data_IF_586845147184
#
_entry.id   IF_586845147184
#
_cell.length_a   1.000
_cell.length_b   1.000
_cell.length_c   1.000
_cell.angle_alpha   90.00
_cell.angle_beta   90.00
_cell.angle_gamma   90.00
#
_symmetry.space_group_name_H-M   'P 1'
#
loop_
_entity.id
_entity.type
_entity.pdbx_description
1 polymer ?
#
# COMPACT_ATOMS: atom_id res chain seq x y z
N UNK A 1 11.32 22.87 -20.90
CA UNK A 1 10.78 22.74 -19.46
C UNK A 1 11.90 23.96 -18.85
N UNK A 2 10.96 24.72 -17.94
CA UNK A 2 11.69 25.81 -17.34
C UNK A 2 11.86 25.12 -15.50
N UNK A 3 12.98 25.26 -14.99
CA UNK A 3 13.10 24.87 -13.75
C UNK A 3 12.96 25.92 -12.74
N UNK A 4 12.75 25.10 -11.59
CA UNK A 4 12.65 26.40 -10.20
C UNK A 4 13.62 27.57 -10.87
N UNK A 5 14.98 26.85 -11.33
CA UNK A 5 15.89 28.26 -10.63
C UNK A 5 16.30 28.78 -12.21
N UNK A 6 14.87 28.95 -13.10
CA UNK A 6 15.16 29.39 -14.14
C UNK A 6 16.00 29.21 -15.65
N UNK A 7 16.66 27.89 -15.16
CA UNK A 7 17.18 27.15 -15.92
C UNK A 7 16.35 26.94 -17.08
N UNK A 8 16.48 26.68 -18.37
CA UNK A 8 15.37 25.72 -19.60
C UNK A 8 16.39 24.45 -19.72
N UNK A 9 15.65 23.21 -19.38
CA UNK A 9 16.05 22.28 -20.72
C UNK A 9 14.79 22.14 -21.53
N UNK A 10 15.77 21.77 -22.97
CA UNK A 10 15.12 21.80 -23.81
C UNK A 10 14.84 20.12 -24.17
N UNK A 11 13.46 20.15 -24.68
CA UNK A 11 12.52 18.67 -24.33
C UNK A 11 11.75 18.76 -25.49
N UNK A 12 11.74 17.54 -26.58
CA UNK A 12 10.82 17.29 -27.38
C UNK A 12 8.88 16.65 -26.62
N UNK A 13 9.83 15.84 -26.05
CA UNK A 13 8.55 15.20 -24.48
C UNK A 13 8.46 15.45 -23.21
N UNK A 14 7.83 15.72 -22.67
CA UNK A 14 7.63 15.81 -21.62
C UNK A 14 6.40 14.82 -21.24
N UNK A 15 6.95 14.24 -19.78
CA UNK A 15 6.37 13.10 -19.23
C UNK A 15 5.77 13.44 -17.72
N UNK A 16 4.44 14.07 -17.58
CA UNK A 16 4.17 14.07 -15.78
C UNK A 16 3.59 13.39 -15.11
N UNK A 17 4.29 12.92 -14.00
CA UNK A 17 4.01 11.28 -13.39
C UNK A 17 4.25 12.15 -11.44
N UNK A 18 3.30 13.37 -11.46
CA UNK A 18 3.33 13.87 -10.02
C UNK A 18 2.11 13.01 -9.06
N UNK A 19 1.57 12.32 -9.01
CA UNK A 19 0.30 11.94 -8.64
C UNK A 19 -0.75 12.37 -9.45
N UNK A 20 -1.62 11.95 -8.94
CA UNK A 20 -3.07 11.56 -8.89
C UNK A 20 -4.39 12.59 -7.68
N UNK A 21 -5.39 12.69 -8.11
CA UNK A 21 -6.33 13.53 -7.61
C UNK A 21 -7.58 12.62 -7.48
N UNK A 22 -8.14 12.39 -6.30
CA UNK A 22 -9.86 11.59 -6.72
C UNK A 22 -10.58 12.55 -7.86
N UNK A 23 -10.99 11.70 -8.32
CA UNK A 23 -12.27 12.63 -9.41
C UNK A 23 -13.70 12.33 -8.66
N UNK A 24 -14.18 13.21 -7.77
CA UNK A 24 -15.70 13.26 -7.05
C UNK A 24 -16.62 14.00 -7.54
N UNK A 25 -16.24 15.14 -8.72
CA UNK A 25 -16.84 16.22 -9.39
C UNK A 25 -18.08 15.69 -9.67
N UNK A 26 -18.72 14.76 -10.07
CA UNK A 26 -19.90 13.70 -10.45
C UNK A 26 -20.69 13.76 -8.89
N UNK A 27 -20.21 13.22 -8.16
CA UNK A 27 -20.56 12.96 -6.19
C UNK A 27 -21.31 14.74 -5.77
N UNK A 28 -20.32 15.23 -5.94
CA UNK A 28 -20.37 16.78 -5.78
C UNK A 28 -21.30 17.48 -5.87
N UNK A 29 -21.66 17.00 -7.71
CA UNK A 29 -22.76 17.87 -8.44
C UNK A 29 -23.96 17.31 -7.66
N UNK A 30 -24.66 15.84 -7.62
CA UNK A 30 -25.20 15.39 -7.14
C UNK A 30 -25.95 15.49 -5.56
N UNK A 31 -24.92 16.25 -5.28
CA UNK A 31 -24.99 16.98 -3.75
C UNK A 31 -24.72 15.67 -2.30
N UNK A 32 -23.97 14.84 -3.02
CA UNK A 32 -23.11 13.59 -1.89
C UNK A 32 -22.43 14.27 -1.30
N UNK A 33 -22.05 13.80 -0.17
CA UNK A 33 -20.67 14.68 1.00
C UNK A 33 -19.63 13.88 0.13
N UNK A 34 -18.53 15.14 -0.07
CA UNK A 34 -17.48 15.42 -0.46
C UNK A 34 -16.16 15.67 0.60
N UNK A 35 -15.03 14.89 0.60
CA UNK A 35 -13.75 15.64 1.65
C UNK A 35 -13.06 15.90 0.55
N UNK A 36 -11.89 14.75 0.57
CA UNK A 36 -10.94 14.28 -0.34
C UNK A 36 -11.16 13.27 -1.26
N UNK A 37 -12.21 12.60 -1.06
CA UNK A 37 -13.10 11.46 -2.20
C UNK A 37 -14.39 11.92 -1.82
N UNK A 38 -14.95 10.97 -2.30
CA UNK A 38 -16.39 10.54 -2.58
C UNK A 38 -16.57 9.99 -0.79
N UNK A 39 -17.29 10.66 0.27
CA UNK A 39 -17.59 9.80 1.40
C UNK A 39 -18.40 8.40 1.41
N UNK A 40 -18.35 7.63 1.70
CA UNK A 40 -18.75 6.39 2.06
C UNK A 40 -18.19 5.68 3.60
N UNK A 41 -19.59 4.77 4.15
CA UNK A 41 -19.18 3.53 4.83
C UNK A 41 -19.21 2.47 5.17
N UNK A 42 -18.93 1.71 5.87
CA UNK A 42 -18.50 0.05 5.71
C UNK A 42 -18.89 -0.34 4.37
N UNK A 43 -19.78 -0.40 4.39
CA UNK A 43 -20.60 -1.38 3.41
C UNK A 43 -20.08 -0.73 1.57
N UNK A 44 -19.84 0.45 1.60
CA UNK A 44 -19.22 1.31 0.34
C UNK A 44 -20.40 2.00 0.13
N UNK A 45 -21.27 2.45 0.88
CA UNK A 45 -22.57 3.30 0.59
C UNK A 45 -22.11 4.38 0.56
N UNK A 46 -22.78 5.33 -0.49
CA UNK A 46 -22.37 6.76 -0.37
C UNK A 46 -23.57 7.44 1.01
N UNK A 47 -23.99 8.71 0.96
CA UNK A 47 -25.30 9.34 1.53
C UNK A 47 -26.21 9.05 1.23
N UNK A 48 -26.34 8.52 -0.18
CA UNK A 48 -27.34 8.10 -0.84
C UNK A 48 -27.20 6.55 -0.88
N UNK A 49 -28.50 5.56 -0.35
CA UNK A 49 -28.54 4.46 -0.29
C UNK A 49 -28.55 3.61 -1.62
N UNK A 50 -28.78 4.40 -2.44
CA UNK A 50 -29.06 3.31 -3.93
C UNK A 50 -27.12 3.71 -4.63
N UNK A 51 -26.57 4.40 -4.04
CA UNK A 51 -25.21 4.87 -4.90
C UNK A 51 -24.23 4.54 -4.03
N UNK A 52 -22.91 4.06 -4.79
CA UNK A 52 -21.65 2.97 -4.36
C UNK A 52 -20.28 3.88 -4.67
N UNK A 53 -19.57 4.14 -4.30
CA UNK A 53 -18.18 4.43 -4.57
C UNK A 53 -17.00 3.38 -4.33
N UNK A 54 -15.93 2.95 -5.04
CA UNK A 54 -15.11 2.31 -5.01
C UNK A 54 -13.90 2.60 -5.22
N UNK A 55 -12.55 1.85 -5.00
CA UNK A 55 -11.34 2.46 -5.54
C UNK A 55 -11.04 4.07 -5.14
N UNK A 56 -10.26 4.52 -6.21
CA UNK A 56 -9.34 5.76 -5.88
C UNK A 56 -10.16 7.11 -5.66
N UNK A 57 -11.62 6.84 -5.83
CA UNK A 57 -13.04 7.96 -5.95
C UNK A 57 -13.64 7.74 -4.34
N UNK A 58 -13.08 6.97 -3.58
CA UNK A 58 -13.88 6.27 -2.15
C UNK A 58 -13.21 6.95 -1.36
N UNK A 59 -13.70 7.82 -0.32
CA UNK A 59 -12.86 7.73 1.46
C UNK A 59 -14.03 7.13 2.59
N UNK A 60 -12.92 5.88 2.54
CA UNK A 60 -13.59 5.46 3.32
C UNK A 60 -12.74 5.63 4.88
N UNK A 61 -13.69 6.08 5.99
CA UNK A 61 -12.99 6.53 7.66
C UNK A 61 -12.00 7.55 7.71
N UNK A 62 -11.66 8.34 6.54
CA UNK A 62 -10.63 9.45 6.15
C UNK A 62 -9.66 8.84 5.24
N UNK A 63 -9.29 7.73 4.60
CA UNK A 63 -8.25 6.99 4.24
C UNK A 63 -9.36 7.13 2.89
N UNK A 64 -8.09 7.76 2.08
CA UNK A 64 -7.70 7.69 -0.13
C UNK A 64 -6.83 6.44 -0.19
N UNK A 65 -7.04 5.06 -0.80
CA UNK A 65 -6.34 4.73 -1.20
C UNK A 65 -6.20 3.96 -2.68
N UNK A 66 -5.16 4.26 -3.20
CA UNK A 66 -4.65 4.10 -4.47
C UNK A 66 -4.02 2.74 -5.41
N UNK A 67 -4.66 1.92 -4.50
CA UNK A 67 -4.10 0.20 -4.83
C UNK A 67 -5.18 -0.71 -5.18
N UNK A 68 -4.79 -1.69 -6.62
CA UNK A 68 -5.42 -2.54 -6.86
C UNK A 68 -6.01 -3.39 -6.13
N UNK A 69 -5.15 -4.04 -4.74
CA UNK A 69 -6.01 -4.58 -3.98
C UNK A 69 -6.95 -4.21 -2.69
N UNK A 70 -7.13 -3.15 -2.13
CA UNK A 70 -8.11 -2.35 -1.51
C UNK A 70 -9.15 -1.81 -2.44
N UNK A 71 -8.86 -1.67 -3.50
CA UNK A 71 -9.57 -1.43 -4.93
C UNK A 71 -10.83 -2.18 -4.84
N UNK A 72 -10.12 -3.87 -5.29
CA UNK A 72 -11.33 -5.00 -5.09
C UNK A 72 -12.16 -5.13 -4.14
N UNK A 73 -11.34 -5.13 -2.58
CA UNK A 73 -12.08 -5.51 -1.91
C UNK A 73 -13.14 -4.59 -1.18
N UNK A 74 -12.88 -3.11 -1.91
CA UNK A 74 -14.20 -2.24 -2.02
C UNK A 74 -15.16 -2.75 -2.76
N UNK A 75 -14.71 -3.15 -4.22
CA UNK A 75 -15.61 -3.38 -5.28
C UNK A 75 -16.54 -4.89 -4.51
N UNK A 76 -15.60 -5.94 -3.89
CA UNK A 76 -16.40 -7.17 -3.42
C UNK A 76 -17.46 -6.74 -2.37
N UNK A 77 -16.95 -5.96 -1.20
CA UNK A 77 -17.86 -5.12 -0.43
C UNK A 77 -18.81 -4.39 -0.88
N UNK A 78 -18.80 -3.84 -1.91
CA UNK A 78 -20.12 -3.00 -2.45
C UNK A 78 -21.26 -4.21 -3.45
N UNK A 79 -20.44 -5.01 -4.12
CA UNK A 79 -21.30 -5.79 -4.30
C UNK A 79 -22.13 -6.95 -3.39
N UNK A 80 -21.66 -7.43 -2.88
CA UNK A 80 -22.44 -8.08 -1.56
C UNK A 80 -23.53 -6.81 -0.75
N UNK A 81 -23.45 -6.33 -0.49
CA UNK A 81 -24.45 -4.70 0.02
C UNK A 81 -25.48 -5.28 -1.60
N UNK A 82 -24.94 -4.73 -2.53
CA UNK A 82 -25.99 -4.66 -3.50
C UNK A 82 -26.91 -5.75 -3.51
N UNK A 83 -26.60 -6.83 -3.22
CA UNK A 83 -27.41 -7.97 -3.11
C UNK A 83 -27.86 -8.82 -2.07
N UNK A 84 -27.61 -7.73 -1.02
CA UNK A 84 -28.54 -7.32 0.07
C UNK A 84 -27.52 -8.82 1.04
N UNK A 85 -26.22 -9.10 0.72
CA UNK A 85 -25.80 -9.87 1.82
C UNK A 85 -25.12 -8.79 2.86
N UNK A 86 -24.59 -9.30 4.34
CA UNK A 86 -23.93 -8.70 5.08
C UNK A 86 -22.21 -9.02 4.77
N UNK A 87 -21.89 -7.51 4.92
CA UNK A 87 -20.18 -7.31 4.94
C UNK A 87 -19.77 -5.81 5.41
N UNK A 88 -18.40 -6.03 5.76
CA UNK A 88 -18.06 -4.58 5.89
C UNK A 88 -16.08 -4.64 5.57
N UNK A 89 -16.37 -3.50 4.51
CA UNK A 89 -14.70 -2.94 4.65
C UNK A 89 -13.93 -2.86 5.66
N UNK A 90 -12.83 -3.97 5.77
CA UNK A 90 -11.78 -3.64 6.68
C UNK A 90 -10.43 -3.66 6.24
N UNK A 91 -10.48 -2.04 6.09
CA UNK A 91 -8.50 -1.75 5.58
C UNK A 91 -7.88 -2.62 5.72
N UNK A 92 -6.89 -3.24 5.26
CA UNK A 92 -5.95 -4.21 5.59
C UNK A 92 -4.66 -3.71 5.09
N UNK A 93 -3.37 -3.51 6.12
CA UNK A 93 -1.90 -3.69 5.56
C UNK A 93 -1.75 -3.49 3.69
N UNK A 94 -1.43 -1.75 3.62
CA UNK A 94 -1.16 -1.59 2.64
C UNK A 94 0.04 -2.59 2.16
N UNK A 95 -0.12 -3.18 0.59
CA UNK A 95 1.37 -3.67 -0.33
C UNK A 95 1.36 -2.93 -1.43
N UNK A 96 2.75 -2.60 -2.01
CA UNK A 96 2.81 -2.66 -3.42
C UNK A 96 3.76 -3.21 -3.65
N UNK A 97 3.94 -4.00 -5.33
CA UNK A 97 4.72 -4.29 -6.11
C UNK A 97 5.14 -3.34 -7.25
N UNK A 98 6.10 -2.98 -7.42
CA UNK A 98 6.24 -2.56 -8.85
C UNK A 98 6.91 -3.05 -10.17
N UNK A 99 6.17 -3.40 -10.77
CA UNK A 99 6.46 -3.78 -12.10
C UNK A 99 7.33 -3.01 -12.82
N UNK A 100 8.58 -2.68 -12.38
CA UNK A 100 9.67 -2.04 -13.68
C UNK A 100 10.84 -3.19 -14.30
N UNK A 101 11.04 -2.95 -15.37
CA UNK A 101 11.90 -4.17 -15.96
C UNK A 101 13.60 -3.92 -15.48
N UNK A 102 13.91 -5.30 -15.18
CA UNK A 102 14.81 -5.51 -14.56
C UNK A 102 15.47 -5.66 -12.76
N UNK A 103 14.20 -4.84 -12.24
CA UNK A 103 14.68 -4.76 -10.61
C UNK A 103 13.12 -4.49 -10.33
N UNK A 104 12.93 -5.79 -8.89
CA UNK A 104 11.88 -6.14 -8.39
C UNK A 104 11.94 -5.00 -7.33
N UNK A 105 10.76 -4.64 -7.07
CA UNK A 105 10.87 -3.77 -5.64
C UNK A 105 9.31 -3.90 -4.84
N UNK A 106 9.45 -4.10 -3.63
CA UNK A 106 8.02 -4.40 -3.13
C UNK A 106 7.66 -3.71 -1.60
N UNK A 107 7.03 -2.88 -1.15
CA UNK A 107 6.73 -2.28 -0.20
C UNK A 107 5.87 -2.77 0.43
N UNK A 108 5.88 -3.29 2.45
CA UNK A 108 4.44 -3.45 2.56
C UNK A 108 4.59 -2.59 4.09
N UNK A 109 3.00 -2.71 4.65
CA UNK A 109 2.73 -1.70 6.02
C UNK A 109 3.96 -0.56 6.40
N UNK A 110 4.26 -0.46 7.09
CA UNK A 110 4.70 1.08 7.78
C UNK A 110 6.20 1.35 7.32
N UNK A 111 6.20 2.55 6.57
CA UNK A 111 7.66 2.58 5.77
C UNK A 111 8.29 3.93 6.66
N UNK A 112 9.62 3.37 6.92
CA UNK A 112 10.20 4.50 8.30
C UNK A 112 9.36 4.78 9.36
N UNK A 113 8.60 4.53 10.16
CA UNK A 113 8.09 4.48 11.54
C UNK A 113 8.82 5.14 12.48
N UNK A 114 8.97 6.22 12.62
CA UNK A 114 9.72 6.94 13.77
C UNK A 114 10.20 6.21 15.35
N UNK A 115 9.42 5.15 15.63
CA UNK A 115 9.75 4.42 16.88
C UNK A 115 9.47 3.26 16.77
N UNK A 116 9.72 2.66 15.65
CA UNK A 116 10.31 1.36 15.32
C UNK A 116 11.69 1.04 15.17
N UNK A 117 12.40 -0.35 15.53
CA UNK A 117 13.47 -0.92 15.34
C UNK A 117 13.46 -1.12 13.96
N UNK A 118 14.90 -0.57 13.25
CA UNK A 118 14.92 -0.89 11.95
C UNK A 118 16.04 -2.16 11.45
N UNK A 119 16.19 -3.17 10.95
CA UNK A 119 17.13 -4.23 10.49
C UNK A 119 17.21 -3.73 9.30
N UNK A 120 18.27 -4.20 8.75
CA UNK A 120 18.74 -3.65 7.57
C UNK A 120 19.53 -4.64 6.68
N UNK A 121 19.67 -5.96 5.46
CA UNK A 121 20.43 -6.36 5.17
C UNK A 121 20.34 -5.98 3.42
N UNK A 122 21.66 -5.68 3.66
CA UNK A 122 22.35 -4.96 2.00
C UNK A 122 23.55 -5.72 1.71
N UNK A 123 23.31 -5.98 -0.33
CA UNK A 123 24.39 -7.16 -0.67
C UNK A 123 24.46 -6.23 -2.06
N UNK A 124 25.49 -5.34 -1.90
CA UNK A 124 25.96 -4.55 -3.20
C UNK A 124 26.13 -5.20 -4.40
N UNK A 125 26.53 -6.55 -4.12
CA UNK A 125 27.25 -7.53 -5.00
C UNK A 125 25.89 -8.18 -5.69
N UNK A 126 24.69 -8.64 -5.60
CA UNK A 126 23.81 -9.10 -5.76
C UNK A 126 22.74 -7.82 -6.18
N UNK A 127 22.87 -6.70 -5.40
CA UNK A 127 21.84 -5.54 -5.88
C UNK A 127 20.91 -5.95 -4.13
N UNK A 128 20.94 -6.98 -3.88
CA UNK A 128 19.57 -7.05 -2.79
C UNK A 128 19.35 -6.19 -1.69
N UNK A 129 18.18 -5.43 -1.66
CA UNK A 129 18.56 -4.97 -0.22
C UNK A 129 17.06 -4.84 0.47
N UNK A 130 16.86 -5.18 1.57
CA UNK A 130 15.93 -5.25 2.15
C UNK A 130 16.12 -4.55 3.86
N UNK A 131 14.66 -3.69 4.07
CA UNK A 131 15.11 -2.82 5.11
C UNK A 131 13.44 -3.19 5.88
N UNK A 132 13.31 -3.96 6.73
CA UNK A 132 12.28 -4.64 8.01
C UNK A 132 12.08 -2.93 9.09
N UNK A 133 11.15 -3.33 9.68
CA UNK A 133 10.83 -2.01 10.42
C UNK A 133 10.32 -2.80 11.76
N UNK A 134 10.32 -2.83 12.89
CA UNK A 134 10.34 -3.64 14.11
C UNK A 134 9.01 -3.13 15.11
N UNK A 135 8.20 -2.99 15.97
CA UNK A 135 7.58 -2.61 16.96
C UNK A 135 7.20 -3.59 17.98
N UNK A 136 7.62 -3.15 18.94
CA UNK A 136 7.48 -4.59 20.14
C UNK A 136 7.28 -6.27 19.88
N UNK A 137 8.24 -6.48 19.00
CA UNK A 137 8.87 -7.37 19.05
C UNK A 137 8.00 -8.24 17.01
N UNK A 138 6.97 -7.55 16.64
CA UNK A 138 6.25 -7.47 15.56
C UNK A 138 6.79 -6.95 14.32
N UNK A 139 6.92 -7.52 13.26
CA UNK A 139 7.12 -6.71 12.12
C UNK A 139 5.94 -5.82 11.58
N UNK A 140 6.31 -4.39 11.75
CA UNK A 140 5.04 -3.79 11.03
C UNK A 140 5.36 -2.89 9.80
N UNK A 141 6.36 -3.52 9.22
CA UNK A 141 6.45 -3.14 7.86
C UNK A 141 8.11 -3.53 7.10
N UNK A 142 8.02 -3.42 6.19
CA UNK A 142 9.10 -3.58 4.99
C UNK A 142 8.99 -3.43 3.94
N UNK A 143 10.53 -3.45 3.19
CA UNK A 143 10.68 -2.90 1.62
C UNK A 143 11.65 -3.64 1.19
N UNK A 144 11.56 -4.18 -0.21
CA UNK A 144 12.19 -5.55 -0.75
C UNK A 144 13.01 -4.96 -2.02
N UNK A 145 14.44 -5.10 -2.37
CA UNK A 145 14.88 -4.27 -3.39
C UNK A 145 15.53 -5.60 -4.43
N UNK A 146 15.89 -5.90 -5.55
CA UNK A 146 16.15 -6.79 -6.16
C UNK A 146 16.06 -8.64 -6.06
N UNK A 147 15.43 -8.96 -4.77
CA UNK A 147 14.79 -10.21 -5.02
C UNK A 147 13.90 -9.13 -3.90
N UNK A 148 12.79 -9.75 -4.67
CA UNK A 148 11.23 -9.83 -3.64
C UNK A 148 10.58 -11.00 -3.45
N UNK A 149 11.02 -12.16 -3.83
CA UNK A 149 10.04 -13.31 -3.58
C UNK A 149 9.40 -13.80 -2.40
N UNK A 150 10.11 -13.22 -1.55
CA UNK A 150 9.62 -13.35 0.00
C UNK A 150 8.83 -12.40 0.45
N UNK A 151 8.26 -11.38 0.02
CA UNK A 151 7.27 -10.47 -0.18
C UNK A 151 5.71 -11.07 0.77
N UNK A 152 5.56 -12.44 0.50
CA UNK A 152 4.27 -13.09 0.44
C UNK A 152 4.40 -13.28 2.49
N UNK A 153 5.79 -13.83 2.54
CA UNK A 153 5.90 -13.96 4.16
C UNK A 153 6.20 -12.79 4.74
N UNK A 154 6.90 -11.94 4.17
CA UNK A 154 6.57 -10.44 4.97
C UNK A 154 5.46 -9.53 5.14
N UNK A 155 4.46 -9.77 3.97
CA UNK A 155 3.35 -9.47 4.40
C UNK A 155 2.25 -10.51 5.28
N UNK A 156 2.44 -11.75 5.19
CA UNK A 156 1.75 -12.26 6.40
C UNK A 156 2.12 -12.28 7.89
N UNK A 157 3.01 -12.12 8.08
CA UNK A 157 3.99 -11.25 9.40
C UNK A 157 3.27 -10.16 9.60
N UNK A 158 3.05 -9.30 8.78
CA UNK A 158 2.79 -7.42 9.18
C UNK A 158 1.27 -7.43 8.86
N UNK A 159 0.37 -8.52 8.74
CA UNK A 159 -1.07 -8.80 8.72
C UNK A 159 -0.96 -9.32 9.77
N UNK A 160 -1.15 -10.70 9.78
CA UNK A 160 -0.87 -11.58 11.06
C UNK A 160 -0.69 -10.54 12.93
N UNK A 161 0.43 -10.02 12.53
CA UNK A 161 0.97 -8.81 13.40
C UNK A 161 1.39 -9.68 14.32
N UNK A 162 1.83 -11.24 14.43
CA UNK A 162 2.29 -12.40 15.29
C UNK A 162 4.03 -11.74 15.40
N UNK A 163 4.56 -12.13 16.96
CA UNK A 163 5.72 -11.88 17.07
C UNK A 163 6.83 -12.78 16.32
N UNK A 164 7.62 -12.07 16.30
CA UNK A 164 8.55 -12.62 15.28
C UNK A 164 10.01 -12.91 16.36
N UNK A 165 10.87 -13.88 16.01
CA UNK A 165 11.67 -14.69 17.20
C UNK A 165 13.12 -13.34 16.91
N UNK A 166 13.57 -13.71 18.14
CA UNK A 166 14.84 -13.12 18.37
C UNK A 166 15.89 -13.07 17.15
N UNK A 167 16.25 -13.52 16.45
CA UNK A 167 16.94 -13.43 15.12
C UNK A 167 16.60 -12.30 13.84
N UNK A 168 17.43 -11.44 14.39
CA UNK A 168 16.91 -10.14 13.74
C UNK A 168 17.71 -10.49 12.30
N UNK A 169 18.89 -11.37 12.00
CA UNK A 169 19.72 -11.06 11.15
C UNK A 169 19.04 -12.27 10.14
N UNK A 170 18.39 -13.41 10.83
CA UNK A 170 18.05 -14.16 9.75
C UNK A 170 16.45 -13.72 9.48
N UNK A 171 15.81 -13.15 9.54
CA UNK A 171 14.56 -12.12 9.86
C UNK A 171 14.73 -11.60 8.22
N UNK A 172 16.05 -10.89 8.77
CA UNK A 172 16.71 -9.67 7.21
C UNK A 172 17.03 -11.24 5.98
N UNK A 173 17.39 -12.07 6.42
CA UNK A 173 18.10 -13.12 5.08
C UNK A 173 16.91 -13.88 4.66
N UNK A 174 15.54 -13.73 5.07
CA UNK A 174 14.43 -14.58 4.91
C UNK A 174 14.38 -15.65 5.13
N UNK A 175 13.02 -16.40 4.83
CA UNK A 175 12.49 -17.71 5.29
C UNK A 175 13.22 -18.77 5.57
N UNK A 176 13.92 -18.85 4.63
CA UNK A 176 14.93 -19.97 4.11
C UNK A 176 16.06 -19.89 5.19
N UNK A 177 16.69 -18.91 5.59
CA UNK A 177 17.49 -18.86 6.55
C UNK A 177 16.93 -19.21 7.72
N UNK A 178 15.89 -18.48 8.22
CA UNK A 178 15.38 -18.60 9.65
C UNK A 178 14.75 -20.01 9.85
N UNK A 179 14.57 -21.10 8.95
CA UNK A 179 14.17 -22.48 8.82
C UNK A 179 15.29 -23.41 9.00
N UNK A 180 16.84 -22.57 8.19
CA UNK A 180 17.67 -23.40 8.57
C UNK A 180 18.38 -23.68 9.82
N UNK A 181 18.27 -22.22 10.79
CA UNK A 181 18.67 -21.76 12.07
C UNK A 181 17.97 -22.54 13.19
N UNK A 182 16.79 -23.34 12.77
CA UNK A 182 15.96 -24.02 13.72
C UNK A 182 15.63 -25.31 13.94
#
# INVERSE_FOLDING_TARGET
MRLADGGVVPAEIVVLAVGVRPDSSLAAAAGLPVNRAILVDDAMRTADPAIYAVGECAEHNGAVVGLVAPALAMAETAAAAIAGEAGAYAPRPDAAALKISGVAVWSGGQVAPPDAEAVTFHDPASGHFRRLWLRDGRLVGAVLYGDAGDSSFYLDLIVSGRPVGPDRAGLALGPDHLERAA
#
